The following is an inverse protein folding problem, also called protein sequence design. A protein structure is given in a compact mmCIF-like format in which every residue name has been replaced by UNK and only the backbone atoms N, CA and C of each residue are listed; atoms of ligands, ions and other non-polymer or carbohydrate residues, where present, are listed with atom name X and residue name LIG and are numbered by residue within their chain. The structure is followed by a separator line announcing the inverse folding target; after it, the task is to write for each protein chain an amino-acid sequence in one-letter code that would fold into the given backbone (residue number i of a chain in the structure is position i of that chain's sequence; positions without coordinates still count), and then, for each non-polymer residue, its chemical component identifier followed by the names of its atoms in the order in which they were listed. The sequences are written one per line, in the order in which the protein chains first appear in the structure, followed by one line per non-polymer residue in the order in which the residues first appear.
data_IF_572030438020
#
_entry.id   IF_572030438020
#
_cell.length_a   1.000
_cell.length_b   1.000
_cell.length_c   1.000
_cell.angle_alpha   90.00
_cell.angle_beta   90.00
_cell.angle_gamma   90.00
#
_symmetry.space_group_name_H-M   'P 1'
#
loop_
_entity.id
_entity.type
_entity.pdbx_description
1 polymer ?
#
# COMPACT_ATOMS: atom_id res chain seq x y z
N UNK A 1 14.91 -15.02 6.84
CA UNK A 1 14.38 -15.11 5.92
C UNK A 1 13.73 -13.83 5.00
N UNK A 2 14.97 -13.28 4.19
CA UNK A 2 13.85 -12.21 3.44
C UNK A 2 12.64 -12.13 2.95
N UNK A 3 11.76 -11.82 3.30
CA UNK A 3 10.42 -11.90 2.81
C UNK A 3 10.77 -10.79 1.43
N UNK A 4 10.71 -11.08 0.40
CA UNK A 4 10.85 -10.12 -0.84
C UNK A 4 9.35 -9.89 -0.53
N UNK A 5 9.08 -8.32 0.05
CA UNK A 5 7.61 -7.96 -0.01
C UNK A 5 7.13 -7.51 -1.53
N UNK A 6 5.96 -8.23 -1.67
CA UNK A 6 5.37 -7.77 -2.95
C UNK A 6 5.11 -6.93 -3.30
N UNK A 7 4.53 -6.08 -2.56
CA UNK A 7 4.82 -4.21 -2.22
C UNK A 7 6.07 -3.98 -3.57
N UNK A 8 7.11 -4.04 -2.55
CA UNK A 8 8.36 -3.48 -2.75
C UNK A 8 8.93 -3.70 -4.45
N UNK A 9 8.46 -4.93 -5.22
CA UNK A 9 8.40 -5.67 -6.36
C UNK A 9 7.49 -4.63 -7.43
N UNK A 10 6.43 -4.13 -6.99
CA UNK A 10 5.43 -3.82 -7.60
C UNK A 10 6.00 -2.43 -7.89
N UNK A 11 6.44 -2.01 -6.45
CA UNK A 11 6.61 -0.10 -6.46
C UNK A 11 7.88 0.01 -6.93
N UNK A 12 8.99 -1.06 -7.15
CA UNK A 12 10.45 -0.64 -7.63
C UNK A 12 9.68 -1.12 -9.23
N UNK A 13 9.25 -1.74 -10.29
CA UNK A 13 8.65 -1.54 -11.45
C UNK A 13 8.02 -0.79 -11.73
N UNK A 14 7.17 0.25 -11.12
CA UNK A 14 6.69 1.56 -11.23
C UNK A 14 7.99 2.68 -11.52
N UNK A 15 8.41 2.56 -10.24
CA UNK A 15 10.01 3.55 -10.49
C UNK A 15 10.33 3.57 -11.89
N UNK A 16 10.66 2.15 -12.51
CA UNK A 16 11.22 1.40 -13.49
C UNK A 16 10.68 2.22 -14.62
N UNK A 17 9.23 2.25 -14.91
CA UNK A 17 8.52 2.81 -15.55
C UNK A 17 8.56 4.22 -15.50
N UNK A 18 8.40 4.78 -14.50
CA UNK A 18 8.60 6.17 -14.36
C UNK A 18 7.38 6.46 -14.16
N UNK A 19 6.37 5.33 -13.13
CA UNK A 19 5.26 5.98 -13.16
C UNK A 19 5.10 6.39 -11.41
N UNK A 20 6.00 6.52 -11.03
CA UNK A 20 6.29 6.83 -9.55
C UNK A 20 7.85 7.53 -9.12
N UNK A 21 7.97 8.48 -8.23
CA UNK A 21 9.57 8.95 -8.01
C UNK A 21 9.75 7.94 -6.74
N UNK A 22 11.13 7.70 -6.59
CA UNK A 22 11.94 6.66 -5.94
C UNK A 22 11.82 7.18 -4.81
N UNK A 23 11.53 8.54 -4.86
CA UNK A 23 11.50 9.53 -2.63
C UNK A 23 10.68 9.38 -2.49
N UNK A 24 9.09 8.79 -3.09
CA UNK A 24 7.93 8.64 -2.39
C UNK A 24 7.57 7.22 -2.10
N UNK A 25 8.99 6.20 -2.79
CA UNK A 25 8.33 4.95 -2.26
C UNK A 25 9.25 4.44 -0.86
N UNK A 26 8.87 5.15 -0.11
CA UNK A 26 9.37 4.99 1.11
C UNK A 26 9.40 3.43 1.59
N UNK A 27 9.88 2.60 2.16
CA UNK A 27 9.25 1.53 3.16
C UNK A 27 8.27 1.77 4.45
N UNK A 28 8.19 2.57 4.90
CA UNK A 28 6.54 3.22 5.70
C UNK A 28 5.68 3.18 4.40
N UNK A 29 5.96 3.88 3.57
CA UNK A 29 4.66 3.91 2.23
C UNK A 29 4.11 2.32 2.15
N UNK A 30 5.47 1.70 1.31
CA UNK A 30 5.09 0.55 1.34
C UNK A 30 4.22 -0.68 1.80
N UNK A 31 4.45 0.24 3.28
CA UNK A 31 3.64 -1.07 4.56
C UNK A 31 2.19 -0.18 5.09
N UNK A 32 1.77 0.62 4.39
CA UNK A 32 0.83 1.73 4.66
C UNK A 32 -0.69 1.07 4.27
N UNK A 33 -0.60 0.12 3.44
CA UNK A 33 -2.22 -0.63 2.76
C UNK A 33 -2.59 -1.57 3.64
N UNK A 34 -1.36 -2.50 4.05
CA UNK A 34 -1.85 -3.50 4.99
C UNK A 34 -1.82 -3.08 6.34
N UNK A 35 -1.32 -2.13 6.55
CA UNK A 35 -1.10 -1.26 8.04
C UNK A 35 -2.61 -0.39 8.34
N UNK A 36 -3.43 0.07 7.32
CA UNK A 36 -4.87 0.13 7.68
C UNK A 36 -6.11 -0.83 7.36
N UNK A 37 -5.29 -1.70 6.26
CA UNK A 37 -6.51 -2.81 6.31
C UNK A 37 -6.11 -4.12 8.20
N UNK A 38 -5.47 -4.03 8.51
CA UNK A 38 -4.89 -4.52 9.82
C UNK A 38 -6.04 -3.74 11.25
N UNK A 39 -5.39 -2.11 11.01
CA UNK A 39 -6.22 -1.37 11.87
C UNK A 39 -7.98 -1.09 11.58
N UNK A 40 -8.28 -1.46 10.16
CA UNK A 40 -9.60 -1.74 10.22
C UNK A 40 -10.02 -2.91 10.97
N UNK A 41 -9.27 -3.97 10.71
CA UNK A 41 -9.82 -5.93 11.24
C UNK A 41 -9.92 -5.45 13.14
N UNK A 42 -8.59 -4.23 13.22
CA UNK A 42 -8.40 -4.44 15.09
C UNK A 42 -9.47 -3.48 15.87
N UNK A 43 -10.09 -2.70 14.95
CA UNK A 43 -10.91 -1.19 15.49
C UNK A 43 -12.45 -1.92 15.13
N UNK A 44 -12.76 -3.01 14.25
CA UNK A 44 -14.30 -2.90 13.39
C UNK A 44 -14.70 -4.32 14.15
N UNK A 45 -13.65 -5.09 14.43
CA UNK A 45 -13.30 -6.75 14.24
C UNK A 45 -14.57 -7.17 13.61
N UNK A 46 -14.46 -6.68 12.50
CA UNK A 46 -15.46 -7.03 11.28
C UNK A 46 -14.55 -7.32 9.46
N UNK A 47 -14.90 -8.26 9.14
CA UNK A 47 -14.10 -8.37 7.84
C UNK A 47 -14.31 -7.21 6.76
N UNK A 48 -13.11 -6.80 6.02
CA UNK A 48 -12.49 -5.85 5.83
C UNK A 48 -13.58 -5.73 4.32
N UNK A 49 -14.10 -4.83 4.27
CA UNK A 49 -15.25 -4.69 2.49
C UNK A 49 -14.04 -4.33 1.65
N UNK A 50 -15.15 -4.77 0.40
CA UNK A 50 -14.38 -4.46 -1.04
C UNK A 50 -14.42 -2.88 -0.82
N UNK A 51 -14.91 -2.09 -0.63
CA UNK A 51 -15.37 -0.84 -0.68
C UNK A 51 -13.96 0.05 0.17
N UNK A 52 -13.90 -0.68 1.08
CA UNK A 52 -12.44 -0.55 1.92
C UNK A 52 -11.62 -0.47 1.46
N UNK A 53 -11.30 -1.61 0.73
CA UNK A 53 -10.01 -1.81 0.38
C UNK A 53 -9.68 -0.67 -1.08
N UNK A 54 -10.94 -0.34 -1.74
CA UNK A 54 -10.99 0.54 -3.09
C UNK A 54 -10.50 1.63 -2.08
N UNK A 55 -10.99 2.40 -1.04
CA UNK A 55 -10.58 3.18 -0.45
C UNK A 55 -9.01 3.67 -0.11
N UNK A 56 -8.59 2.35 0.66
CA UNK A 56 -7.41 2.20 1.16
C UNK A 56 -6.41 2.32 -0.10
N UNK A 57 -6.79 1.83 -1.17
CA UNK A 57 -5.57 1.80 -2.42
C UNK A 57 -5.93 3.14 -3.02
N UNK A 58 -6.85 3.43 -3.99
CA UNK A 58 -7.21 3.95 -5.23
C UNK A 58 -7.29 6.24 -4.21
N UNK A 59 -7.59 5.93 -3.03
CA UNK A 59 -8.13 7.16 -2.66
C UNK A 59 -6.88 7.58 -1.57
N UNK A 60 -6.09 6.93 -0.88
CA UNK A 60 -4.93 7.41 0.22
C UNK A 60 -4.00 6.71 -0.85
N UNK A 61 -3.54 5.39 -0.91
CA UNK A 61 -1.89 4.91 -1.06
C UNK A 61 -1.95 5.81 -2.26
N UNK A 62 -2.60 5.28 -3.53
CA UNK A 62 -2.09 5.95 -4.73
C UNK A 62 -1.49 7.43 -4.73
N UNK A 63 -2.60 8.23 -3.93
CA UNK A 63 -2.49 9.64 -3.92
C UNK A 63 -1.21 9.27 -2.92
N UNK A 64 -0.53 9.12 -2.48
CA UNK A 64 0.98 9.25 -1.57
C UNK A 64 1.95 9.29 -2.36
N UNK A 65 1.97 8.13 -3.51
CA UNK A 65 2.71 7.36 -4.24
C UNK A 65 2.89 7.90 -5.73
N UNK A 66 1.96 8.70 -6.40
CA UNK A 66 1.85 9.48 -7.21
C UNK A 66 2.20 10.85 -7.39
#
# INVERSE_FOLDING_TARGET
MRRTNTMQTILKRAIERGEIKEEKASERISWLPIDLIRHELLTTYELVTEETIIEIVDDIFLHLIK
#
